data_IF_919457061602
#
_entry.id   IF_919457061602
#
_cell.length_a   1.000
_cell.length_b   1.000
_cell.length_c   1.000
_cell.angle_alpha   90.00
_cell.angle_beta   90.00
_cell.angle_gamma   90.00
#
_symmetry.space_group_name_H-M   'P 1'
#
loop_
_entity.id
_entity.type
_entity.pdbx_description
1 polymer ?
#
# COMPACT_ATOMS: atom_id res chain seq x y z
N UNK A 1 34.76 42.87 14.23
CA UNK A 1 34.56 44.06 13.46
C UNK A 1 34.51 43.44 11.85
N UNK A 2 33.64 43.10 11.11
CA UNK A 2 33.29 42.91 9.55
C UNK A 2 33.81 41.38 9.22
N UNK A 3 33.20 40.94 8.15
CA UNK A 3 32.23 41.02 7.36
C UNK A 3 31.91 39.55 6.92
N UNK A 4 30.27 39.48 7.14
CA UNK A 4 29.65 38.19 6.96
C UNK A 4 29.78 38.24 4.95
N UNK A 5 30.09 36.89 4.16
CA UNK A 5 29.43 37.02 3.34
C UNK A 5 28.80 36.03 2.87
N UNK A 6 27.92 36.43 2.09
CA UNK A 6 26.47 35.43 2.02
C UNK A 6 26.76 34.85 0.28
N UNK A 7 26.71 33.64 0.76
CA UNK A 7 26.90 32.95 -0.58
C UNK A 7 25.28 31.82 -1.03
N UNK A 8 24.66 32.43 -1.73
CA UNK A 8 23.02 32.04 -2.48
C UNK A 8 23.75 31.26 -3.68
N UNK A 9 23.18 29.69 -3.41
CA UNK A 9 23.46 28.64 -4.52
C UNK A 9 22.03 28.69 -4.73
N UNK A 10 21.57 29.18 -6.10
CA UNK A 10 20.39 28.60 -6.79
C UNK A 10 20.68 27.13 -7.48
N UNK A 11 19.80 26.02 -7.47
CA UNK A 11 20.08 25.09 -7.78
C UNK A 11 19.23 24.97 -8.80
N UNK A 12 19.61 24.51 -10.32
CA UNK A 12 18.48 24.61 -11.42
C UNK A 12 18.46 22.97 -11.53
N UNK A 13 16.71 22.62 -11.09
CA UNK A 13 16.46 21.57 -11.52
C UNK A 13 16.36 21.04 -13.38
N UNK A 14 17.33 20.46 -13.33
CA UNK A 14 17.25 19.82 -15.04
C UNK A 14 15.78 18.76 -15.34
N UNK A 15 15.27 19.10 -16.14
CA UNK A 15 14.48 17.94 -16.36
C UNK A 15 15.06 17.27 -17.93
N UNK A 16 15.17 16.49 -17.68
CA UNK A 16 15.28 15.51 -18.24
C UNK A 16 14.56 14.16 -18.63
N UNK A 17 13.76 13.23 -19.45
CA UNK A 17 12.88 12.39 -19.09
C UNK A 17 13.31 11.30 -19.97
N UNK A 18 12.31 10.20 -19.87
CA UNK A 18 12.73 8.96 -21.26
C UNK A 18 14.09 8.16 -21.02
N UNK A 19 13.61 6.72 -20.55
CA UNK A 19 13.70 5.76 -21.06
C UNK A 19 14.71 4.68 -20.28
N UNK A 20 14.25 3.57 -19.63
CA UNK A 20 14.60 2.37 -19.52
C UNK A 20 13.06 0.86 -19.02
N UNK A 21 13.16 0.39 -20.46
CA UNK A 21 12.78 -1.02 -20.88
C UNK A 21 13.45 -1.44 -21.82
N UNK A 22 14.42 -2.45 -21.26
CA UNK A 22 15.50 -3.10 -21.72
C UNK A 22 16.75 -3.30 -20.69
N UNK A 23 16.41 -4.11 -19.24
CA UNK A 23 17.56 -4.39 -18.75
C UNK A 23 17.53 -5.71 -17.65
N UNK A 24 16.81 -6.60 -18.30
CA UNK A 24 16.07 -8.05 -17.69
C UNK A 24 16.27 -9.26 -18.41
N UNK A 25 17.58 -9.27 -19.38
CA UNK A 25 17.66 -10.54 -19.70
C UNK A 25 19.24 -10.35 -19.76
N UNK A 26 20.47 -11.22 -19.00
CA UNK A 26 21.47 -11.97 -19.20
C UNK A 26 21.69 -12.01 -18.17
N UNK A 27 21.72 -13.36 -17.73
CA UNK A 27 22.28 -14.03 -16.51
C UNK A 27 23.81 -13.93 -16.10
N UNK A 28 24.40 -14.31 -15.44
CA UNK A 28 25.81 -14.07 -15.16
C UNK A 28 26.24 -15.34 -14.21
N UNK A 29 26.75 -16.38 -14.25
CA UNK A 29 26.99 -17.63 -13.08
C UNK A 29 28.40 -17.36 -12.56
N UNK A 30 28.30 -17.44 -11.45
CA UNK A 30 29.46 -17.73 -10.43
C UNK A 30 28.78 -18.80 -9.66
N UNK A 31 29.55 -19.78 -9.22
CA UNK A 31 29.86 -21.01 -7.94
C UNK A 31 29.35 -20.56 -6.74
N UNK A 32 28.87 -20.73 -6.11
CA UNK A 32 28.99 -20.47 -4.52
C UNK A 32 28.39 -21.41 -3.62
N UNK A 33 27.91 -22.84 -3.08
CA UNK A 33 27.15 -24.08 -3.09
C UNK A 33 26.67 -23.31 -1.68
N UNK A 34 24.88 -23.21 -1.60
CA UNK A 34 24.47 -23.49 -0.14
C UNK A 34 23.26 -23.37 -0.85
N UNK A 35 22.09 -25.16 -0.68
CA UNK A 35 21.35 -25.15 -0.78
C UNK A 35 20.04 -24.19 -0.66
N UNK A 36 19.55 -23.52 -2.12
CA UNK A 36 18.54 -22.58 -2.66
C UNK A 36 17.69 -23.40 -2.79
N UNK A 37 16.26 -23.78 -2.19
CA UNK A 37 14.95 -23.83 -3.27
C UNK A 37 14.20 -22.59 -3.62
N UNK A 38 14.94 -22.88 -4.80
CA UNK A 38 13.52 -22.02 -5.80
C UNK A 38 13.26 -20.78 -5.48
N UNK A 39 13.75 -19.48 -6.02
CA UNK A 39 13.22 -18.06 -6.50
C UNK A 39 12.80 -18.46 -8.33
N UNK A 40 13.11 -19.14 -8.99
CA UNK A 40 12.95 -19.32 -10.21
C UNK A 40 11.38 -19.78 -10.54
N UNK A 41 10.64 -20.95 -9.52
CA UNK A 41 9.20 -20.94 -9.53
C UNK A 41 8.11 -20.37 -9.34
N UNK A 42 9.04 -19.27 -8.44
CA UNK A 42 7.41 -17.74 -8.13
C UNK A 42 7.13 -17.15 -8.61
N UNK A 43 8.88 -17.32 -9.69
CA UNK A 43 8.44 -15.92 -10.93
C UNK A 43 7.78 -16.37 -11.67
N UNK A 44 7.86 -17.29 -12.53
CA UNK A 44 7.36 -18.12 -13.50
C UNK A 44 5.37 -18.14 -12.94
N UNK A 45 5.14 -18.77 -11.45
CA UNK A 45 3.65 -18.45 -11.17
C UNK A 45 3.02 -17.60 -11.95
N UNK A 46 4.01 -16.30 -11.26
CA UNK A 46 3.50 -14.98 -11.28
C UNK A 46 2.93 -14.23 -12.37
N UNK A 47 4.27 -15.03 -13.57
CA UNK A 47 3.86 -14.55 -15.03
C UNK A 47 3.08 -14.72 -15.67
N UNK A 48 2.45 -16.32 -15.12
CA UNK A 48 0.76 -16.99 -15.84
C UNK A 48 0.18 -16.18 -14.92
N UNK A 49 0.39 -16.17 -13.85
CA UNK A 49 -1.42 -15.04 -13.12
C UNK A 49 -1.78 -13.87 -14.05
N UNK A 50 -0.50 -13.36 -14.19
CA UNK A 50 -0.61 -11.63 -14.65
C UNK A 50 -1.13 -12.04 -16.42
N UNK A 51 -0.71 -12.85 -16.94
CA UNK A 51 -1.19 -13.66 -18.50
C UNK A 51 -2.61 -13.34 -18.07
N UNK A 52 -2.63 -14.35 -17.49
CA UNK A 52 -4.50 -14.76 -17.17
C UNK A 52 -5.49 -14.08 -16.71
N UNK A 53 -4.79 -12.61 -16.16
CA UNK A 53 -5.56 -11.74 -15.69
C UNK A 53 -5.85 -10.88 -16.42
N UNK A 54 -4.73 -10.88 -18.30
CA UNK A 54 -4.78 -9.47 -19.10
C UNK A 54 -5.70 -10.25 -19.86
N UNK A 55 -5.97 -11.44 -20.01
CA UNK A 55 -6.76 -12.57 -20.81
C UNK A 55 -8.29 -12.80 -20.88
N UNK A 56 -7.85 -13.20 -19.61
CA UNK A 56 -9.58 -14.13 -19.21
C UNK A 56 -10.57 -12.77 -18.65
N UNK A 57 -11.44 -12.65 -19.70
CA UNK A 57 -12.70 -11.58 -19.29
C UNK A 57 -13.58 -11.70 -18.29
N UNK A 58 -13.90 -13.09 -17.71
CA UNK A 58 -14.37 -13.51 -16.75
C UNK A 58 -13.55 -13.43 -15.46
N UNK A 59 -12.62 -13.00 -15.32
CA UNK A 59 -11.64 -12.72 -14.17
C UNK A 59 -12.31 -11.63 -13.28
N UNK A 60 -12.54 -12.15 -12.10
CA UNK A 60 -13.10 -11.08 -10.60
C UNK A 60 -11.69 -10.84 -9.85
N UNK A 61 -11.73 -9.24 -10.04
CA UNK A 61 -11.17 -8.56 -8.87
C UNK A 61 -11.87 -8.70 -7.38
N UNK A 62 -11.47 -9.08 -6.63
CA UNK A 62 -12.12 -8.47 -5.27
C UNK A 62 -12.04 -7.09 -4.88
N UNK A 63 -11.48 -6.09 -5.03
CA UNK A 63 -11.34 -4.52 -5.17
C UNK A 63 -12.60 -3.86 -6.13
N UNK A 64 -13.57 -4.70 -6.37
CA UNK A 64 -14.48 -4.35 -7.82
C UNK A 64 -15.90 -5.47 -7.07
N UNK A 65 -15.90 -5.60 -6.06
CA UNK A 65 -17.17 -6.10 -5.25
C UNK A 65 -17.39 -5.59 -3.66
N UNK A 66 -18.63 -4.90 -3.98
CA UNK A 66 -18.81 -4.60 -2.27
C UNK A 66 -19.47 -5.65 -1.08
N UNK A 67 -19.45 -7.03 -1.97
CA UNK A 67 -19.35 -8.01 -0.92
C UNK A 67 -18.22 -8.34 -0.56
N UNK A 68 -18.20 -8.73 0.86
CA UNK A 68 -17.11 -9.27 1.23
C UNK A 68 -16.98 -11.04 1.70
N UNK A 69 -16.35 -11.77 0.94
CA UNK A 69 -15.92 -12.95 0.81
C UNK A 69 -15.83 -14.04 1.77
N UNK A 70 -16.00 -14.87 1.78
CA UNK A 70 -15.95 -16.04 3.26
C UNK A 70 -13.90 -16.07 3.15
N UNK A 71 -13.17 -15.72 2.07
CA UNK A 71 -12.09 -15.65 2.24
C UNK A 71 -11.52 -14.33 2.29
N UNK A 72 -12.26 -13.53 2.64
CA UNK A 72 -12.24 -12.10 3.38
C UNK A 72 -12.33 -11.66 4.89
N UNK A 73 -11.64 -10.78 5.24
CA UNK A 73 -11.87 -10.11 6.39
C UNK A 73 -12.74 -9.08 6.56
N UNK A 74 -13.27 -8.06 7.43
CA UNK A 74 -13.39 -6.67 7.19
C UNK A 74 -13.18 -6.12 8.12
N UNK A 75 -13.43 -5.54 8.27
CA UNK A 75 -12.95 -4.20 9.59
C UNK A 75 -13.89 -2.93 9.46
N UNK A 76 -13.76 -1.91 10.80
CA UNK A 76 -14.45 -0.41 10.74
C UNK A 76 -13.28 0.26 11.63
N UNK A 77 -12.65 0.74 11.23
CA UNK A 77 -11.54 2.04 11.08
C UNK A 77 -12.64 3.06 11.62
N UNK A 78 -12.50 3.50 12.77
CA UNK A 78 -13.54 4.93 13.52
C UNK A 78 -12.48 5.59 13.82
N UNK A 79 -13.01 6.86 13.07
CA UNK A 79 -11.96 8.13 13.06
C UNK A 79 -12.73 9.18 13.95
N UNK A 80 -11.93 10.47 14.76
CA UNK A 80 -12.35 11.75 14.99
C UNK A 80 -13.03 12.18 13.75
N UNK A 81 -13.13 11.90 12.77
CA UNK A 81 -13.62 12.86 11.42
C UNK A 81 -14.79 11.65 11.26
N UNK A 82 -15.03 10.05 11.56
CA UNK A 82 -16.08 9.65 11.03
C UNK A 82 -15.58 8.18 11.22
N UNK A 83 -16.25 6.97 10.43
CA UNK A 83 -16.01 6.05 10.08
C UNK A 83 -15.70 5.10 9.05
N UNK A 84 -14.69 4.28 8.88
CA UNK A 84 -14.44 3.92 7.79
C UNK A 84 -14.31 2.25 7.31
N UNK A 85 -14.96 1.30 6.96
CA UNK A 85 -15.31 0.02 6.59
C UNK A 85 -14.53 -0.56 5.76
N UNK A 86 -13.79 -1.00 6.06
CA UNK A 86 -12.31 -1.84 4.99
C UNK A 86 -12.93 -3.26 4.91
N UNK A 87 -12.42 -3.82 3.83
CA UNK A 87 -12.69 -5.38 3.85
C UNK A 87 -11.27 -5.68 3.00
N UNK A 88 -10.84 -6.97 3.62
CA UNK A 88 -9.28 -6.90 3.48
C UNK A 88 -8.94 -8.37 2.61
N UNK A 89 -7.92 -8.65 2.22
CA UNK A 89 -7.55 -9.62 1.43
C UNK A 89 -6.76 -10.80 1.62
N UNK A 90 -6.83 -11.41 2.69
CA UNK A 90 -5.72 -12.75 3.23
C UNK A 90 -5.07 -13.76 1.95
N UNK A 91 -5.69 -14.16 1.08
CA UNK A 91 -5.61 -14.92 -0.16
C UNK A 91 -4.68 -14.24 -1.15
N UNK A 92 -4.46 -12.45 -0.81
CA UNK A 92 -3.56 -12.17 -1.32
C UNK A 92 -2.63 -11.58 -1.17
N UNK A 93 -2.41 -10.84 0.19
CA UNK A 93 -1.39 -10.47 0.80
C UNK A 93 -1.93 -11.06 2.28
N UNK A 94 -1.61 -12.14 2.70
CA UNK A 94 -1.46 -12.92 3.93
C UNK A 94 -0.76 -12.31 5.36
N UNK A 95 0.53 -11.66 4.74
CA UNK A 95 1.72 -11.22 6.00
C UNK A 95 1.07 -10.14 6.44
N UNK A 96 0.57 -8.70 5.18
CA UNK A 96 0.39 -7.91 5.38
C UNK A 96 -1.20 -7.96 6.20
N UNK A 97 -2.34 -8.54 5.94
CA UNK A 97 -3.47 -8.68 6.58
C UNK A 97 -3.46 -9.44 8.02
N UNK A 98 -2.54 -10.62 8.51
CA UNK A 98 -2.37 -10.71 9.79
C UNK A 98 -1.99 -10.04 10.12
N UNK A 99 -0.66 -9.28 9.86
CA UNK A 99 0.19 -7.84 10.74
C UNK A 99 -1.24 -6.85 10.89
N UNK A 100 -1.45 -6.31 10.13
CA UNK A 100 -2.66 -5.48 10.45
C UNK A 100 -4.35 -5.94 11.17
N UNK A 101 -4.55 -7.07 10.76
CA UNK A 101 -5.17 -7.85 12.01
C UNK A 101 -5.15 -7.67 13.41
N UNK A 102 -3.68 -8.27 13.88
CA UNK A 102 -3.33 -8.54 14.48
C UNK A 102 -3.24 -7.38 15.71
N UNK A 103 -2.24 -6.32 14.94
CA UNK A 103 -2.45 -4.80 15.37
C UNK A 103 -3.73 -4.53 15.88
N UNK A 104 -4.52 -4.71 15.09
CA UNK A 104 -6.19 -4.01 15.37
C UNK A 104 -6.57 -4.63 16.59
N UNK A 105 -6.89 -6.11 16.68
CA UNK A 105 -6.92 -6.92 17.96
C UNK A 105 -6.48 -6.90 19.18
N UNK A 106 -5.00 -6.15 18.96
CA UNK A 106 -3.78 -5.97 20.51
C UNK A 106 -4.32 -4.29 20.61
N UNK A 107 -5.29 -3.17 19.68
CA UNK A 107 -5.47 -2.51 20.24
C UNK A 107 -4.22 -1.10 19.59
N UNK A 108 -3.26 -1.58 18.75
CA UNK A 108 -2.16 -1.01 18.36
C UNK A 108 -2.35 0.30 17.73
N UNK A 109 -3.34 0.42 16.63
CA UNK A 109 -3.74 1.51 16.38
C UNK A 109 -4.27 2.42 17.34
N UNK A 110 -5.03 2.63 18.07
CA UNK A 110 -5.97 3.50 18.98
C UNK A 110 -5.21 4.36 19.36
N UNK A 111 -5.51 5.66 19.03
CA UNK A 111 -5.51 6.71 19.28
C UNK A 111 -3.91 7.52 18.26
N UNK A 112 -3.66 6.47 16.94
CA UNK A 112 -2.58 6.69 16.26
C UNK A 112 -3.12 7.85 15.41
N UNK A 113 -2.37 8.93 15.35
CA UNK A 113 -2.89 9.76 14.19
C UNK A 113 -2.61 9.44 12.15
N UNK A 114 -3.40 10.32 11.70
CA UNK A 114 -3.21 10.24 10.47
C UNK A 114 -1.72 11.52 10.26
N UNK A 115 -0.72 11.06 10.45
CA UNK A 115 0.46 11.87 9.92
C UNK A 115 0.88 12.52 8.67
N UNK A 116 0.14 12.10 7.68
CA UNK A 116 0.62 12.63 6.54
C UNK A 116 -0.40 12.18 5.54
N UNK A 117 -1.09 13.47 4.77
CA UNK A 117 -2.41 13.76 4.26
C UNK A 117 -1.90 14.50 3.06
N UNK A 118 -2.49 13.82 1.56
CA UNK A 118 -1.74 14.56 0.18
C UNK A 118 -3.35 14.51 -0.42
N UNK A 119 -3.58 15.98 -0.50
CA UNK A 119 -4.82 15.97 -1.48
C UNK A 119 -5.15 15.46 -2.91
N UNK A 120 -5.67 14.48 -3.29
CA UNK A 120 -5.88 13.83 -4.92
C UNK A 120 -4.70 12.42 -5.06
N UNK A 121 -4.03 12.01 -3.77
CA UNK A 121 -3.12 11.11 -3.55
C UNK A 121 -3.66 10.15 -2.49
N UNK A 122 -3.45 10.19 -1.03
CA UNK A 122 -4.00 9.21 0.11
C UNK A 122 -3.27 9.81 1.13
N UNK A 123 -4.55 9.40 2.24
CA UNK A 123 -4.00 9.75 4.00
C UNK A 123 -3.48 8.07 4.33
N UNK A 124 -2.24 8.42 5.17
CA UNK A 124 -1.24 7.92 5.91
C UNK A 124 -1.17 7.56 7.58
N UNK A 125 -1.45 6.73 7.85
CA UNK A 125 -1.12 6.45 9.17
C UNK A 125 -0.54 5.17 9.81
N UNK A 126 -0.93 4.65 11.09
CA UNK A 126 0.14 3.42 11.56
C UNK A 126 1.05 3.57 11.83
N UNK A 127 1.82 5.03 12.63
CA UNK A 127 2.80 5.14 13.24
C UNK A 127 2.40 5.75 14.39
N UNK A 128 3.08 4.63 15.57
CA UNK A 128 3.42 5.28 16.72
C UNK A 128 4.10 6.88 17.27
N UNK A 129 5.28 7.05 16.40
CA UNK A 129 5.54 8.17 16.55
C UNK A 129 5.25 9.87 16.05
N UNK A 130 3.85 9.31 15.15
CA UNK A 130 3.82 10.33 14.45
C UNK A 130 4.10 11.60 13.42
N UNK A 131 5.10 10.91 12.86
CA UNK A 131 6.18 11.43 11.94
C UNK A 131 6.66 10.69 11.17
N UNK A 132 6.33 9.48 10.99
CA UNK A 132 6.43 8.69 9.98
C UNK A 132 7.66 7.74 9.63
N UNK A 133 8.03 8.21 10.23
CA UNK A 133 9.84 7.20 10.90
C UNK A 133 8.97 5.76 11.81
N UNK A 134 8.32 5.86 12.49
CA UNK A 134 8.12 4.70 13.28
C UNK A 134 6.96 3.01 12.90
N UNK A 135 6.58 3.08 13.71
CA UNK A 135 5.29 1.50 12.93
C UNK A 135 6.76 0.33 12.88
N UNK A 136 6.05 -0.93 13.27
CA UNK A 136 7.17 -2.26 13.70
C UNK A 136 5.79 -3.14 13.35
N UNK A 137 6.30 -4.26 12.65
CA UNK A 137 5.78 -5.56 12.27
C UNK A 137 5.36 -5.99 13.25
N UNK A 138 4.16 -7.03 12.96
CA UNK A 138 3.95 -8.16 14.92
C UNK A 138 5.05 -9.01 15.13
N UNK A 139 6.06 -9.31 13.88
CA UNK A 139 6.76 -10.09 14.26
C UNK A 139 8.54 -9.67 14.04
N UNK A 140 8.48 -8.78 14.37
CA UNK A 140 9.95 -8.04 14.26
C UNK A 140 10.49 -8.37 16.45
N UNK A 141 11.34 -9.11 15.66
CA UNK A 141 12.02 -9.61 17.36
C UNK A 141 11.31 -11.03 17.56
N UNK A 142 10.64 -11.20 16.79
CA UNK A 142 9.68 -12.70 17.49
C UNK A 142 9.72 -13.27 16.13
N UNK A 143 10.06 -13.34 14.69
CA UNK A 143 10.05 -14.17 13.57
C UNK A 143 11.63 -13.58 12.60
N UNK A 144 12.80 -13.89 12.53
CA UNK A 144 13.35 -13.22 11.85
C UNK A 144 13.02 -13.84 10.20
N UNK A 145 12.90 -14.59 10.43
CA UNK A 145 12.65 -15.38 8.48
C UNK A 145 11.20 -14.35 7.99
N UNK A 146 10.36 -13.58 8.71
CA UNK A 146 9.29 -12.85 8.22
C UNK A 146 10.24 -11.19 8.21
N UNK A 147 10.21 -10.97 9.21
CA UNK A 147 11.10 -9.92 9.68
C UNK A 147 12.49 -9.75 10.32
N UNK A 148 13.34 -9.31 9.33
CA UNK A 148 14.48 -8.76 9.80
C UNK A 148 15.03 -8.06 10.25
N UNK A 149 14.67 -7.09 10.87
CA UNK A 149 14.59 -6.26 11.97
C UNK A 149 14.34 -4.97 10.86
N UNK A 150 14.03 -5.20 9.72
CA UNK A 150 13.47 -3.73 8.50
C UNK A 150 11.82 -3.75 8.74
N UNK A 151 11.07 -4.52 8.90
CA UNK A 151 9.86 -4.71 8.56
C UNK A 151 9.45 -6.75 7.19
N UNK A 152 8.29 -6.51 7.08
CA UNK A 152 8.14 -7.99 5.83
C UNK A 152 8.12 -7.48 4.39
N UNK A 153 8.31 -8.45 3.68
CA UNK A 153 8.25 -8.45 2.47
C UNK A 153 7.30 -7.70 1.57
N UNK A 154 7.29 -7.32 0.49
CA UNK A 154 6.06 -6.87 -0.25
C UNK A 154 5.87 -7.93 -0.91
N UNK A 155 4.07 -7.84 -1.11
CA UNK A 155 3.14 -8.88 -1.74
C UNK A 155 2.09 -8.56 -2.53
N UNK A 156 2.71 -8.90 -4.10
CA UNK A 156 2.60 -8.30 -5.09
C UNK A 156 1.57 -9.57 -5.61
N UNK A 157 0.00 -8.84 -5.96
CA UNK A 157 -0.92 -9.94 -6.71
C UNK A 157 -1.16 -8.82 -8.02
N UNK A 158 -1.46 -10.01 -9.14
CA UNK A 158 -2.19 -9.11 -10.32
C UNK A 158 -3.97 -9.04 -9.82
N UNK A 159 -4.40 -9.72 -9.02
CA UNK A 159 -5.60 -9.60 -8.83
C UNK A 159 -6.14 -7.97 -7.81
N UNK A 160 -4.47 -7.28 -7.35
CA UNK A 160 -4.45 -6.11 -6.42
C UNK A 160 -4.80 -4.75 -6.78
N UNK A 161 -4.59 -3.59 -7.32
CA UNK A 161 -4.06 -2.77 -7.71
C UNK A 161 -4.66 -1.25 -6.88
N UNK A 162 -4.09 -0.06 -6.79
CA UNK A 162 -4.10 1.12 -6.03
C UNK A 162 -5.02 2.04 -6.46
N UNK A 163 -6.38 1.50 -6.90
CA UNK A 163 -7.59 2.01 -7.20
C UNK A 163 -7.91 2.85 -6.47
N UNK A 164 -8.86 3.66 -5.96
CA UNK A 164 -9.31 4.75 -5.37
C UNK A 164 -10.22 3.60 -4.32
N UNK A 165 -9.78 4.49 -3.13
CA UNK A 165 -10.45 3.47 -1.59
C UNK A 165 -9.32 2.18 -1.40
N UNK A 166 -8.09 1.76 -2.29
CA UNK A 166 -7.21 0.73 -2.25
C UNK A 166 -6.84 1.01 -1.08
N UNK A 167 -6.43 0.21 0.12
CA UNK A 167 -6.04 0.07 1.30
C UNK A 167 -4.22 -0.70 1.27
N UNK A 168 -3.40 0.13 1.40
CA UNK A 168 -2.16 -0.53 0.98
C UNK A 168 -0.99 -0.12 2.05
N UNK A 169 0.17 -1.20 2.41
CA UNK A 169 1.25 -0.88 2.96
C UNK A 169 2.62 -0.11 2.80
N UNK A 170 2.31 1.25 3.72
CA UNK A 170 3.02 2.08 3.41
C UNK A 170 4.70 1.46 3.98
N UNK A 171 6.32 1.62 2.92
CA UNK A 171 7.17 0.93 3.26
C UNK A 171 7.89 2.29 2.78
N UNK A 172 9.59 2.10 3.20
CA UNK A 172 10.77 2.60 2.98
C UNK A 172 10.85 2.23 1.59
N UNK A 173 12.07 2.87 0.48
CA UNK A 173 13.14 2.76 -0.50
C UNK A 173 13.03 0.99 -0.68
N UNK A 174 13.39 0.18 0.57
CA UNK A 174 13.03 -0.85 1.17
C UNK A 174 11.89 -1.86 0.51
N UNK A 175 11.80 -2.70 -0.41
CA UNK A 175 10.90 -3.59 -0.41
C UNK A 175 10.32 -4.31 0.44
N UNK A 176 11.41 -4.68 1.15
CA UNK A 176 11.06 -5.99 2.48
C UNK A 176 11.00 -4.60 4.08
N UNK A 177 10.34 -3.61 3.94
CA UNK A 177 10.47 -2.54 5.10
C UNK A 177 8.88 -2.64 5.29
N UNK A 178 7.73 -3.04 5.16
CA UNK A 178 6.79 -3.24 5.60
C UNK A 178 6.77 -3.62 6.89
N UNK A 179 6.11 -2.28 8.11
CA UNK A 179 5.67 -1.96 9.69
C UNK A 179 4.55 -2.46 9.80
N UNK A 180 4.19 -1.43 10.46
CA UNK A 180 2.58 -1.54 11.11
C UNK A 180 2.15 0.23 10.23
N UNK A 181 2.63 0.90 9.14
CA UNK A 181 1.74 2.18 8.68
C UNK A 181 1.49 1.85 7.56
N UNK A 182 0.56 2.08 6.84
CA UNK A 182 -0.91 1.62 5.80
C UNK A 182 -1.17 3.58 5.38
N UNK A 183 -1.86 2.97 4.21
CA UNK A 183 -2.17 4.25 3.39
C UNK A 183 -3.61 3.96 2.75
N UNK A 184 -4.56 5.20 2.65
CA UNK A 184 -5.86 4.69 1.94
C UNK A 184 -6.03 5.61 0.50
N UNK A 185 -5.91 4.91 -0.72
CA UNK A 185 -6.05 5.84 -2.26
C UNK A 185 -6.93 6.59 -2.41
N UNK A 186 -7.06 8.24 -2.04
CA UNK A 186 -7.72 8.45 -2.18
C UNK A 186 -7.68 9.57 -3.60
N UNK A 187 -7.28 9.68 -4.22
CA UNK A 187 -7.14 10.12 -5.52
C UNK A 187 -8.00 10.11 -6.51
N UNK A 188 -9.21 11.02 -6.85
CA UNK A 188 -10.16 11.04 -7.26
C UNK A 188 -10.28 11.54 -9.11
N UNK A 189 -9.11 11.33 -9.52
CA UNK A 189 -8.32 12.30 -11.00
C UNK A 189 -8.49 10.76 -11.79
N UNK A 190 -9.28 10.86 -12.94
CA UNK A 190 -8.86 9.70 -13.97
C UNK A 190 -7.66 9.48 -14.45
N UNK A 191 -7.21 8.14 -13.96
CA UNK A 191 -6.08 7.76 -14.85
C UNK A 191 -5.79 6.96 -15.65
N UNK A 192 -7.31 6.63 -16.67
CA UNK A 192 -7.62 5.49 -16.98
C UNK A 192 -6.98 5.35 -18.99
N UNK A 193 -6.94 6.98 -18.92
CA UNK A 193 -6.16 7.43 -20.14
C UNK A 193 -4.95 7.15 -20.19
N UNK A 194 -3.88 6.81 -18.93
CA UNK A 194 -2.60 6.70 -19.32
C UNK A 194 -2.15 5.56 -19.32
N UNK A 195 -3.22 4.15 -18.92
CA UNK A 195 -2.80 2.69 -18.92
C UNK A 195 -3.03 2.54 -20.54
N UNK A 196 -2.59 0.94 -20.86
CA UNK A 196 -2.54 -0.17 -21.46
C UNK A 196 -2.83 -1.37 -20.98
N UNK A 197 -4.27 -1.29 -22.29
CA UNK A 197 -4.72 -2.95 -21.68
C UNK A 197 -3.61 -4.04 -22.42
N UNK A 198 -2.24 -3.40 -22.66
CA UNK A 198 -1.20 -4.68 -22.33
C UNK A 198 -0.60 -5.06 -21.34
N UNK A 199 -0.97 -4.00 -20.22
CA UNK A 199 -0.34 -3.86 -19.10
C UNK A 199 -1.52 -3.97 -17.75
N UNK A 200 -2.71 -3.61 -18.12
CA UNK A 200 -3.82 -3.65 -17.03
C UNK A 200 -5.06 -4.24 -17.75
N UNK A 201 -6.37 -5.28 -17.12
CA UNK A 201 -7.37 -5.38 -17.38
C UNK A 201 -8.15 -4.42 -17.66
N UNK A 202 -9.33 -4.74 -18.60
CA UNK A 202 -9.74 -4.02 -18.75
C UNK A 202 -11.49 -3.52 -17.99
N UNK A 203 -11.27 -4.24 -17.20
CA UNK A 203 -12.09 -3.95 -15.70
C UNK A 203 -11.80 -2.89 -14.30
N UNK A 204 -9.53 -2.79 -14.57
CA UNK A 204 -9.39 -2.00 -13.92
C UNK A 204 -8.80 -0.84 -14.34
N UNK A 205 -8.25 -0.84 -15.99
CA UNK A 205 -8.69 0.50 -16.41
C UNK A 205 -9.71 1.23 -16.33
N UNK A 206 -11.36 0.69 -16.19
CA UNK A 206 -12.19 1.06 -16.22
C UNK A 206 -12.70 1.39 -14.32
N UNK A 207 -11.95 0.93 -13.56
CA UNK A 207 -12.28 1.24 -11.80
C UNK A 207 -11.47 2.92 -11.75
N UNK A 208 -10.02 2.78 -12.64
CA UNK A 208 -9.19 3.88 -12.90
C UNK A 208 -10.05 5.09 -13.47
N UNK A 209 -11.03 5.32 -13.82
CA UNK A 209 -12.04 6.14 -14.21
C UNK A 209 -12.23 6.78 -12.60
N UNK A 210 -12.66 6.00 -12.08
CA UNK A 210 -12.70 6.84 -10.54
C UNK A 210 -12.16 7.19 -9.42
N UNK A 211 -10.62 7.00 -9.80
CA UNK A 211 -9.16 7.11 -9.52
C UNK A 211 -8.53 6.17 -9.02
N UNK A 212 -8.04 6.54 -7.95
CA UNK A 212 -6.61 5.92 -7.38
C UNK A 212 -4.98 6.43 -8.09
N UNK A 213 -3.59 5.24 -7.66
CA UNK A 213 -2.90 5.51 -8.26
C UNK A 213 -1.70 4.55 -8.95
N UNK A 214 -2.20 4.21 -10.21
CA UNK A 214 -1.30 3.40 -10.71
C UNK A 214 0.19 3.63 -10.67
N UNK A 215 0.40 3.98 -10.23
CA UNK A 215 2.38 4.35 -10.09
C UNK A 215 2.62 3.71 -9.05
N UNK A 216 1.70 3.44 -8.61
CA UNK A 216 1.98 2.14 -6.93
C UNK A 216 2.07 0.81 -7.28
N UNK A 217 1.22 0.16 -8.48
CA UNK A 217 0.85 -0.76 -8.56
C UNK A 217 2.27 -1.39 -8.97
N UNK A 218 2.25 -2.58 -8.32
CA UNK A 218 3.31 -3.49 -8.70
C UNK A 218 4.80 -2.99 -7.55
N UNK A 219 4.38 -1.99 -6.80
CA UNK A 219 5.45 -1.56 -5.71
C UNK A 219 4.87 -1.65 -4.51
N UNK A 220 4.05 -1.74 -4.22
CA UNK A 220 3.15 -1.33 -2.65
C UNK A 220 1.87 -2.92 -2.95
N UNK A 221 2.23 -3.18 -1.37
CA UNK A 221 1.18 -4.39 -1.04
C UNK A 221 -0.24 -4.03 -0.56
N UNK A 222 -1.24 -3.92 -1.93
CA UNK A 222 -2.42 -3.32 -1.66
C UNK A 222 -2.82 -5.01 -0.65
N UNK A 223 -3.95 -4.44 0.75
CA UNK A 223 -4.18 -5.57 1.28
C UNK A 223 -5.70 -5.28 1.48
N UNK A 224 -6.40 -4.02 1.05
CA UNK A 224 -7.97 -4.31 1.34
C UNK A 224 -8.27 -2.80 0.72
N UNK A 225 -9.77 -2.76 0.55
CA UNK A 225 -10.12 -1.88 -0.01
C UNK A 225 -11.92 -1.39 1.05
N UNK A 226 -11.58 0.21 0.88
CA UNK A 226 -12.99 0.89 1.36
C UNK A 226 -14.19 0.31 1.00
N UNK A 227 -15.23 -0.03 1.33
CA UNK A 227 -16.60 -0.95 1.15
C UNK A 227 -17.69 0.51 1.83
N UNK A 228 -17.22 1.46 2.79
CA UNK A 228 -18.33 2.36 3.12
C UNK A 228 -16.88 3.15 3.71
N UNK A 229 -17.66 4.66 3.67
CA UNK A 229 -16.88 5.84 4.41
C UNK A 229 -15.90 6.58 3.27
N UNK A 230 -15.72 6.62 2.02
CA UNK A 230 -15.12 7.34 1.39
C UNK A 230 -15.23 8.51 1.27
N UNK A 231 -15.94 8.87 1.54
CA UNK A 231 -16.40 10.52 2.25
C UNK A 231 -15.98 10.97 3.50
N UNK A 232 -15.60 10.38 3.97
CA UNK A 232 -14.52 10.81 5.42
C UNK A 232 -13.12 10.31 4.67
N UNK A 233 -12.58 9.23 4.03
CA UNK A 233 -11.33 9.42 3.61
C UNK A 233 -10.97 10.80 3.34
N UNK A 234 -12.44 11.18 1.85
CA UNK A 234 -12.30 12.62 0.93
C UNK A 234 -11.65 13.74 2.47
N UNK A 235 -12.59 13.88 3.25
CA UNK A 235 -12.60 14.66 4.42
C UNK A 235 -11.27 15.02 4.78
N UNK A 236 -11.13 13.78 5.34
CA UNK A 236 -9.28 13.36 6.03
C UNK A 236 -8.49 14.60 4.90
N UNK A 237 -8.68 13.53 3.87
CA UNK A 237 -7.80 14.17 2.87
C UNK A 237 -7.55 15.15 2.11
N UNK A 238 -8.73 16.29 2.51
CA UNK A 238 -9.08 17.98 2.12
C UNK A 238 -8.61 18.76 3.46
N UNK A 239 -8.03 18.31 4.41
CA UNK A 239 -7.87 19.17 5.72
C UNK A 239 -6.64 19.62 5.96
N UNK A 240 -6.59 20.79 6.19
CA UNK A 240 -5.02 21.93 6.54
C UNK A 240 -4.40 20.77 6.74
N UNK A 241 -3.08 21.02 5.86
CA UNK A 241 -1.64 20.03 6.59
C UNK A 241 -0.85 21.53 6.28
N UNK A 242 0.08 21.68 7.20
CA UNK A 242 1.75 21.77 7.03
C UNK A 242 2.66 21.26 5.96
N UNK A 243 3.91 22.15 5.99
CA UNK A 243 4.68 22.31 4.66
C UNK A 243 5.05 20.82 4.50
N UNK A 244 4.63 19.55 5.29
CA UNK A 244 5.31 18.39 5.67
C UNK A 244 4.05 17.01 5.15
N UNK A 245 2.81 18.10 4.94
CA UNK A 245 1.55 17.16 4.44
C UNK A 245 0.94 16.76 5.49
N UNK A 246 1.54 16.86 6.86
CA UNK A 246 0.86 16.42 8.32
C UNK A 246 -0.35 17.57 8.55
N UNK A 247 -1.53 16.95 9.39
CA UNK A 247 -2.64 17.71 9.27
C UNK A 247 -2.50 18.70 10.45
N UNK A 248 -3.03 19.52 10.24
CA UNK A 248 -2.62 21.25 11.07
C UNK A 248 -3.95 20.63 12.74
N UNK A 249 -5.06 20.17 11.94
CA UNK A 249 -5.56 19.79 13.22
C UNK A 249 -5.56 18.23 13.41
N UNK A 250 -5.44 17.69 14.86
CA UNK A 250 -4.77 16.07 14.74
C UNK A 250 -5.88 14.86 14.38
N UNK A 251 -5.89 14.25 13.28
CA UNK A 251 -7.08 13.44 13.21
C UNK A 251 -6.60 11.98 13.70
N UNK A 252 -7.36 11.32 14.21
CA UNK A 252 -7.01 9.85 15.16
C UNK A 252 -7.45 8.89 14.67
N UNK A 253 -7.13 7.70 15.16
CA UNK A 253 -7.91 6.33 14.95
C UNK A 253 -8.35 6.22 16.34
N UNK A 254 -9.84 6.52 16.68
CA UNK A 254 -10.58 5.79 18.17
C UNK A 254 -9.76 4.84 17.98
N UNK A 255 -10.45 3.94 17.58
CA UNK A 255 -10.59 1.93 17.60
C UNK A 255 -10.74 1.65 16.00
N UNK A 256 -9.86 0.19 15.82
CA UNK A 256 -10.70 -0.57 14.64
C UNK A 256 -11.35 -1.84 15.28
N UNK A 257 -12.24 -1.90 14.50
CA UNK A 257 -13.33 -3.44 15.32
C UNK A 257 -13.22 -4.12 14.18
N UNK A 258 -12.80 -5.07 14.46
CA UNK A 258 -13.52 -6.21 13.33
C UNK A 258 -14.78 -7.28 13.04
N UNK A 259 -14.83 -6.72 12.08
CA UNK A 259 -16.73 -7.39 11.68
C UNK A 259 -16.94 -9.00 11.20
N UNK A 260 -15.84 -8.93 10.13
CA UNK A 260 -15.61 -10.12 10.11
C UNK A 260 -14.08 -10.70 9.98
N UNK A 261 -14.10 -11.68 10.81
CA UNK A 261 -12.54 -11.97 10.97
C UNK A 261 -11.78 -13.25 9.91
N UNK A 262 -10.71 -13.47 9.95
CA UNK A 262 -10.05 -14.59 9.42
C UNK A 262 -9.06 -15.50 10.00
N UNK A 263 -9.34 -16.42 9.89
CA UNK A 263 -8.15 -17.21 10.74
C UNK A 263 -7.01 -18.02 9.45
N UNK A 264 -5.93 -17.18 9.91
CA UNK A 264 -4.51 -17.96 9.46
C UNK A 264 -4.59 -19.36 9.77
N UNK A 265 -4.17 -20.43 8.91
CA UNK A 265 -3.32 -21.69 8.84
C UNK A 265 -2.11 -21.68 9.14
N UNK A 266 -2.12 -21.88 10.39
CA UNK A 266 -0.52 -21.97 10.93
C UNK A 266 -0.17 -23.31 10.88
#
# INVERSE_FOLDING_TARGET
MKKLLILALAGVLFLTGCGSIKKAIRGNETSGSSTTTSSSDTTDKLAEERKKVLTDKNISFPQLSDKVADNEAQVKITTTEGAITLKLFPKYAPLAVENFLTHAKEGYYNGLIFHRVIKDFMIQTGDPLGNGTGGESIWKGKNEKIDSGSGFKTEISPYLYNIRGALSMARSSDPNSNGSQFFINQNNKDNSSRLSSDAYPEKIIEAYKKGGNPSLDGDYTVFGQVTSGMEVVDKIATTETSENDKPKKEIKIEKIEIIKDYTFKK
#
